data_IF_497523048962
#
_entry.id   IF_497523048962
#
_cell.length_a   1.000
_cell.length_b   1.000
_cell.length_c   1.000
_cell.angle_alpha   90.00
_cell.angle_beta   90.00
_cell.angle_gamma   90.00
#
_symmetry.space_group_name_H-M   'P 1'
#
loop_
_entity.id
_entity.type
_entity.pdbx_description
1 polymer ?
#
# COMPACT_ATOMS: atom_id res chain seq x y z
N UNK A 1 -12.32 -19.21 6.99
CA UNK A 1 -11.00 -18.21 6.78
C UNK A 1 -9.91 -18.99 5.80
N UNK A 2 -9.85 -18.22 4.68
CA UNK A 2 -8.97 -18.75 3.60
C UNK A 2 -7.26 -19.62 4.41
N UNK A 3 -7.15 -20.63 3.42
CA UNK A 3 -5.88 -21.56 3.28
C UNK A 3 -4.56 -20.94 3.21
N UNK A 4 -4.47 -19.77 2.68
CA UNK A 4 -3.47 -18.53 1.78
C UNK A 4 -4.42 -16.84 2.07
N UNK A 5 -3.73 -16.46 3.03
CA UNK A 5 -4.43 -15.54 2.94
C UNK A 5 -3.55 -13.96 3.06
N UNK A 6 -3.32 -13.06 2.37
CA UNK A 6 -2.11 -11.70 2.09
C UNK A 6 -3.07 -10.78 2.25
N UNK A 7 -2.24 -10.10 3.33
CA UNK A 7 -3.27 -8.70 3.29
C UNK A 7 -1.85 -7.85 4.21
N UNK A 8 -3.00 -6.32 3.72
CA UNK A 8 -2.25 -5.42 3.93
C UNK A 8 -3.12 -4.37 4.60
N UNK A 9 -2.47 -3.77 6.00
CA UNK A 9 -3.39 -3.00 6.66
C UNK A 9 -3.79 -1.98 6.22
N UNK A 10 -5.46 -1.40 7.10
CA UNK A 10 -5.94 -0.10 5.99
C UNK A 10 -5.64 0.96 7.52
N UNK A 11 -5.40 0.71 8.49
CA UNK A 11 -4.66 1.70 9.73
C UNK A 11 -4.58 0.74 10.59
N UNK A 12 -4.42 1.40 12.23
CA UNK A 12 -3.82 1.22 13.41
C UNK A 12 -4.87 0.13 13.78
N UNK A 13 -6.09 -0.19 13.59
CA UNK A 13 -7.00 -1.04 13.71
C UNK A 13 -7.65 -1.83 13.34
N UNK A 14 -6.70 -2.39 11.99
CA UNK A 14 -7.13 -2.92 11.04
C UNK A 14 -6.26 -4.59 11.45
N UNK A 15 -7.69 -6.00 12.33
CA UNK A 15 -7.01 -7.24 12.09
C UNK A 15 -6.99 -8.46 11.20
N UNK A 16 -7.32 -7.54 9.81
CA UNK A 16 -7.29 -8.40 8.71
C UNK A 16 -8.57 -8.70 8.23
N UNK A 17 -9.50 -9.24 9.40
CA UNK A 17 -10.34 -10.10 9.55
C UNK A 17 -11.78 -9.56 9.12
N UNK A 18 -12.01 -8.64 8.36
CA UNK A 18 -12.76 -7.88 7.69
C UNK A 18 -13.04 -6.40 7.39
N UNK A 19 -13.29 -6.00 7.11
CA UNK A 19 -12.97 -4.37 6.86
C UNK A 19 -12.57 -3.70 7.93
N UNK A 20 -11.71 -2.59 7.61
CA UNK A 20 -10.83 -2.00 8.81
C UNK A 20 -11.75 -1.24 9.45
N UNK A 21 -12.34 -1.01 10.83
CA UNK A 21 -12.76 0.31 11.60
C UNK A 21 -12.25 1.32 10.49
N UNK A 22 -13.08 2.80 10.53
CA UNK A 22 -12.96 4.02 9.84
C UNK A 22 -14.27 4.92 10.12
N UNK A 23 -13.63 6.23 11.08
CA UNK A 23 -14.97 7.07 11.55
C UNK A 23 -14.58 6.97 13.28
N UNK A 24 -13.93 6.16 13.56
CA UNK A 24 -13.89 6.26 15.35
C UNK A 24 -12.78 5.99 15.86
N UNK A 25 -12.89 6.13 17.31
CA UNK A 25 -11.47 6.98 17.41
C UNK A 25 -10.44 6.70 17.69
N UNK A 26 -9.24 7.17 17.83
CA UNK A 26 -7.85 6.41 17.72
C UNK A 26 -7.57 6.01 18.96
N UNK A 27 -6.85 5.16 19.26
CA UNK A 27 -6.38 3.78 20.22
C UNK A 27 -5.84 4.48 21.40
N UNK A 28 -4.50 5.24 20.78
CA UNK A 28 -4.13 5.84 21.41
C UNK A 28 -4.21 7.51 21.74
N UNK A 29 -5.03 8.36 20.80
CA UNK A 29 -5.31 9.45 20.66
C UNK A 29 -6.89 9.96 20.07
N UNK A 30 -7.34 9.82 21.48
CA UNK A 30 -9.03 9.35 21.57
C UNK A 30 -9.86 11.04 20.53
N UNK A 31 -8.97 12.08 20.63
CA UNK A 31 -9.32 12.99 20.19
C UNK A 31 -9.69 12.98 18.86
N UNK A 32 -8.16 12.03 17.84
CA UNK A 32 -8.64 11.88 16.26
C UNK A 32 -9.23 10.26 16.27
N UNK A 33 -9.72 10.82 15.27
CA UNK A 33 -10.41 9.42 14.54
C UNK A 33 -9.36 8.60 13.49
N UNK A 34 -9.65 7.52 13.35
CA UNK A 34 -9.16 6.68 12.21
C UNK A 34 -9.44 6.28 11.02
N UNK A 35 -8.97 6.10 10.40
CA UNK A 35 -9.76 6.06 9.28
C UNK A 35 -9.16 5.12 7.79
N UNK A 36 -9.72 4.54 7.24
CA UNK A 36 -9.15 3.20 5.97
C UNK A 36 -8.23 3.73 4.87
N UNK A 37 -7.96 5.00 4.90
CA UNK A 37 -6.73 5.61 4.53
C UNK A 37 -5.59 5.85 4.95
N UNK A 38 -5.12 5.56 5.72
CA UNK A 38 -4.21 5.36 6.70
C UNK A 38 -3.12 4.66 7.35
N UNK A 39 -2.92 3.43 5.66
CA UNK A 39 -2.30 2.18 5.65
C UNK A 39 -1.26 2.41 6.97
N UNK A 40 -1.03 1.27 8.00
CA UNK A 40 0.45 1.34 8.94
C UNK A 40 1.54 0.46 7.95
N UNK A 41 0.92 -0.29 7.10
CA UNK A 41 1.92 -0.94 6.07
C UNK A 41 2.40 -0.20 4.91
N UNK A 42 1.81 1.09 5.18
CA UNK A 42 2.59 2.27 3.45
C UNK A 42 3.66 2.98 4.61
N UNK A 43 4.79 2.84 4.63
CA UNK A 43 5.70 3.93 4.80
C UNK A 43 6.50 4.61 3.66
N UNK A 44 6.59 6.04 3.67
CA UNK A 44 7.63 7.05 2.58
C UNK A 44 8.70 7.36 3.93
N UNK A 45 9.92 7.28 3.69
CA UNK A 45 10.82 7.74 4.54
C UNK A 45 11.75 8.44 3.77
N UNK A 46 11.61 9.92 4.10
CA UNK A 46 12.14 10.92 2.84
C UNK A 46 12.78 11.48 3.25
N UNK A 47 13.63 11.93 2.41
CA UNK A 47 14.81 13.16 2.86
C UNK A 47 15.36 13.90 4.12
N UNK A 48 16.27 13.92 4.62
CA UNK A 48 16.99 14.83 5.40
C UNK A 48 16.80 14.18 7.00
N UNK A 49 16.06 13.33 6.99
CA UNK A 49 16.04 12.15 7.70
C UNK A 49 15.48 10.94 7.82
N UNK A 50 15.78 10.69 6.36
CA UNK A 50 16.02 9.19 5.88
C UNK A 50 16.77 8.20 6.36
N UNK A 51 16.02 6.94 7.07
CA UNK A 51 17.10 5.95 7.20
C UNK A 51 18.53 5.11 6.55
N UNK A 52 19.45 5.55 7.40
CA UNK A 52 21.13 5.21 6.04
C UNK A 52 20.66 4.37 5.20
N UNK A 53 19.91 3.33 5.50
CA UNK A 53 19.75 2.04 4.55
C UNK A 53 18.55 1.60 4.43
N UNK A 54 17.86 0.91 3.58
CA UNK A 54 16.74 0.32 3.10
C UNK A 54 16.74 -0.76 4.23
N UNK A 55 15.74 -0.99 4.54
CA UNK A 55 15.11 -2.28 5.07
C UNK A 55 13.98 -3.13 4.60
N UNK A 56 14.36 -4.39 4.58
CA UNK A 56 13.33 -5.85 3.65
C UNK A 56 12.87 -6.59 5.21
N UNK A 57 13.53 -5.92 6.81
CA UNK A 57 12.69 -6.81 7.92
C UNK A 57 12.06 -5.85 8.65
N UNK A 58 10.72 -6.34 8.94
CA UNK A 58 9.25 -5.64 8.86
C UNK A 58 9.70 -5.17 10.57
N UNK A 59 10.58 -6.15 11.88
CA UNK A 59 10.55 -5.27 12.80
C UNK A 59 11.61 -4.01 13.02
N UNK A 60 11.87 -3.95 11.58
CA UNK A 60 13.26 -2.66 11.74
C UNK A 60 12.41 -1.57 10.90
N UNK A 61 10.89 -1.70 9.80
CA UNK A 61 10.41 -1.15 9.67
C UNK A 61 9.22 -0.88 10.27
N UNK A 62 9.20 -1.36 11.54
CA UNK A 62 8.07 -0.91 12.52
C UNK A 62 8.79 0.11 13.53
N UNK A 63 9.73 -0.22 13.95
CA UNK A 63 10.35 0.42 15.17
C UNK A 63 11.55 1.82 14.77
N UNK A 64 11.93 1.49 13.80
CA UNK A 64 12.89 2.19 13.23
C UNK A 64 12.75 3.44 11.74
N UNK A 65 11.72 2.94 10.67
CA UNK A 65 11.17 3.82 9.51
C UNK A 65 9.93 4.56 10.10
N UNK A 66 9.99 5.54 10.55
CA UNK A 66 9.29 6.73 10.36
C UNK A 66 8.78 7.48 9.29
N UNK A 67 7.03 7.29 9.19
CA UNK A 67 6.67 7.69 8.11
C UNK A 67 6.71 9.27 7.88
N UNK A 68 7.05 9.98 6.87
CA UNK A 68 7.45 11.01 6.29
C UNK A 68 6.45 11.52 5.74
N UNK A 69 6.65 13.08 5.47
CA UNK A 69 5.74 13.55 4.38
C UNK A 69 7.03 13.34 3.22
N UNK A 70 6.80 12.93 1.67
CA UNK A 70 7.46 12.94 0.76
C UNK A 70 7.38 14.46 0.62
N UNK A 71 8.86 14.34 -0.27
CA UNK A 71 9.39 15.58 -0.96
C UNK A 71 9.33 15.49 -2.51
N UNK A 72 8.84 16.87 -2.72
CA UNK A 72 9.14 16.94 -4.57
C UNK A 72 10.21 16.90 -5.33
N UNK A 73 10.29 16.11 -6.24
CA UNK A 73 12.01 16.28 -7.34
C UNK A 73 12.80 16.04 -6.36
N UNK A 74 12.62 14.83 -5.41
CA UNK A 74 13.71 14.40 -4.59
C UNK A 74 12.84 12.95 -4.26
N UNK A 75 14.37 11.80 -4.47
CA UNK A 75 13.84 10.36 -4.53
C UNK A 75 13.57 10.15 -2.76
N UNK A 76 12.69 9.64 -2.47
CA UNK A 76 12.06 9.08 -0.84
C UNK A 76 11.85 7.29 -1.02
N UNK A 77 11.94 6.74 -0.07
CA UNK A 77 12.27 5.57 -0.10
C UNK A 77 10.51 5.01 0.42
N UNK A 78 9.83 4.42 -0.29
CA UNK A 78 9.01 3.73 -0.25
C UNK A 78 8.35 2.38 0.17
N UNK A 79 8.05 2.21 1.32
CA UNK A 79 7.33 1.32 1.59
C UNK A 79 6.24 0.56 1.75
N UNK A 80 6.52 -1.06 1.12
CA UNK A 80 5.36 -2.06 1.80
C UNK A 80 5.18 -2.50 2.60
N UNK A 81 4.58 -3.31 3.29
CA UNK A 81 4.62 -4.65 4.55
C UNK A 81 3.22 -5.55 3.77
N UNK A 82 3.42 -6.30 3.39
CA UNK A 82 2.59 -7.50 3.12
C UNK A 82 2.49 -9.18 4.00
N UNK A 83 1.32 -9.48 4.33
CA UNK A 83 1.25 -10.27 5.63
C UNK A 83 0.72 -11.67 5.08
N UNK A 84 1.46 -12.52 5.64
CA UNK A 84 0.42 -14.05 5.35
C UNK A 84 -0.34 -14.61 6.60
N UNK A 85 -1.78 -14.31 7.15
CA UNK A 85 -2.10 -15.28 7.98
C UNK A 85 -2.82 -16.17 8.01
N UNK A 86 -2.83 -16.76 6.72
CA UNK A 86 -3.12 -18.29 6.07
C UNK A 86 -2.27 -19.14 7.22
N UNK A 87 -3.24 -20.83 7.38
CA UNK A 87 -2.20 -21.35 7.96
C UNK A 87 -1.38 -22.27 6.86
N UNK A 88 -1.46 -21.76 5.65
CA UNK A 88 -0.45 -22.45 4.86
C UNK A 88 0.29 -21.46 4.11
N UNK A 89 1.41 -21.96 3.52
CA UNK A 89 2.55 -21.16 2.79
C UNK A 89 2.00 -20.68 1.29
N UNK A 90 2.19 -18.98 1.23
CA UNK A 90 1.95 -18.33 0.07
C UNK A 90 3.09 -18.51 -0.67
N UNK A 91 2.80 -18.75 -1.92
CA UNK A 91 3.88 -18.67 -2.92
C UNK A 91 3.56 -17.79 -3.91
N UNK A 92 5.34 -17.10 -4.81
CA UNK A 92 5.01 -15.98 -5.56
C UNK A 92 4.11 -14.54 -5.34
N UNK A 93 4.53 -14.31 -3.88
CA UNK A 93 3.52 -13.44 -3.18
C UNK A 93 4.59 -11.99 -4.12
N UNK A 94 3.63 -10.91 -4.65
CA UNK A 94 3.59 -9.68 -5.37
C UNK A 94 3.07 -8.80 -4.58
N UNK A 95 3.77 -7.37 -4.81
CA UNK A 95 3.56 -6.60 -4.17
C UNK A 95 3.68 -5.22 -5.34
N UNK A 96 2.41 -4.33 -5.75
CA UNK A 96 2.63 -3.17 -6.84
C UNK A 96 1.97 -2.34 -6.02
N UNK A 97 2.69 -0.87 -6.23
CA UNK A 97 1.92 0.57 -5.74
C UNK A 97 2.37 1.40 -6.61
N UNK A 98 1.44 2.22 -6.61
CA UNK A 98 0.47 3.50 -7.55
C UNK A 98 1.06 4.79 -6.23
N UNK A 99 0.90 6.21 -6.81
CA UNK A 99 0.63 6.85 -6.12
C UNK A 99 -0.72 8.18 -7.10
N UNK A 100 -1.39 8.34 -6.88
CA UNK A 100 -2.38 9.53 -7.81
C UNK A 100 -2.48 10.74 -7.23
N UNK A 101 -2.89 11.98 -7.99
CA UNK A 101 -2.96 13.03 -7.22
C UNK A 101 -4.88 13.12 -6.64
N UNK A 102 -4.70 13.23 -5.23
CA UNK A 102 -6.01 13.42 -5.28
C UNK A 102 -6.70 14.54 -4.29
N UNK A 103 -6.28 15.82 -5.09
CA UNK A 103 -6.86 17.06 -4.56
C UNK A 103 -8.41 17.47 -4.76
N UNK A 104 -8.92 16.58 -5.43
CA UNK A 104 -10.22 16.71 -6.33
C UNK A 104 -11.10 15.90 -5.98
N UNK A 105 -10.90 15.11 -5.10
CA UNK A 105 -10.87 13.33 -4.16
C UNK A 105 -10.07 12.55 -5.18
N UNK A 106 -10.46 11.14 -4.44
CA UNK A 106 -9.61 10.21 -4.86
C UNK A 106 -9.87 9.54 -6.38
N UNK A 107 -9.18 9.38 -7.48
CA UNK A 107 -9.55 9.03 -8.44
C UNK A 107 -9.98 7.57 -8.78
N UNK A 108 -10.58 7.28 -9.33
CA UNK A 108 -11.25 6.03 -9.82
C UNK A 108 -9.66 5.34 -10.26
N UNK A 109 -9.21 4.19 -10.25
CA UNK A 109 -8.87 3.25 -10.73
C UNK A 109 -9.21 2.78 -12.25
N UNK A 110 -8.23 2.71 -13.28
CA UNK A 110 -8.23 2.29 -14.89
C UNK A 110 -9.28 1.51 -15.08
N UNK A 111 -10.01 1.64 -16.12
CA UNK A 111 -10.29 0.19 -15.96
C UNK A 111 -9.69 -1.32 -16.61
N UNK A 112 -8.91 -0.81 -17.41
CA UNK A 112 -7.99 -2.26 -17.31
C UNK A 112 -7.07 -2.60 -16.20
N UNK A 113 -7.41 -2.04 -15.26
CA UNK A 113 -6.74 -2.09 -13.74
C UNK A 113 -6.64 -3.48 -13.20
N UNK A 114 -7.87 -4.57 -13.37
CA UNK A 114 -7.84 -6.04 -13.03
C UNK A 114 -7.68 -6.68 -14.11
N UNK A 115 -6.97 -6.88 -15.21
CA UNK A 115 -7.50 -7.45 -16.17
C UNK A 115 -6.14 -7.62 -16.93
N UNK A 116 -6.34 -8.91 -17.20
CA UNK A 116 -5.03 -10.01 -18.05
C UNK A 116 -4.10 -10.08 -16.57
N UNK A 117 -2.91 -9.29 -17.00
CA UNK A 117 -1.94 -9.30 -15.76
C UNK A 117 -1.49 -8.02 -15.16
N UNK A 118 -2.51 -6.97 -15.26
CA UNK A 118 -2.68 -5.84 -14.63
C UNK A 118 -2.87 -6.09 -13.23
N UNK A 119 -2.28 -5.90 -12.04
CA UNK A 119 -1.54 -4.39 -12.32
C UNK A 119 -0.02 -5.13 -11.84
N UNK A 120 0.64 -6.85 -12.22
CA UNK A 120 1.60 -7.12 -11.55
C UNK A 120 3.00 -7.24 -12.62
N UNK A 121 2.08 -7.61 -13.66
CA UNK A 121 3.33 -8.12 -15.11
C UNK A 121 3.18 -6.76 -15.83
N UNK A 122 2.17 -5.94 -15.78
CA UNK A 122 2.01 -5.05 -16.66
C UNK A 122 0.95 -4.03 -15.88
N UNK A 123 1.45 -2.67 -17.00
CA UNK A 123 0.54 -0.91 -15.96
C UNK A 123 -0.33 -1.68 -16.70
N UNK A 124 -1.59 -0.47 -15.81
CA UNK A 124 -2.63 -0.19 -16.02
C UNK A 124 -2.96 1.01 -17.03
N UNK A 125 -3.39 1.65 -17.84
CA UNK A 125 -3.70 2.29 -18.67
C UNK A 125 -3.79 3.64 -17.65
N UNK A 126 -2.80 4.33 -17.81
CA UNK A 126 -2.68 5.45 -17.17
C UNK A 126 -2.98 6.72 -17.18
N UNK A 127 -3.89 7.64 -16.39
CA UNK A 127 -3.96 9.29 -16.47
C UNK A 127 -3.68 9.70 -14.98
N UNK A 128 -4.26 8.73 -14.28
CA UNK A 128 -4.81 9.49 -12.40
C UNK A 128 -3.79 8.72 -11.43
N UNK A 129 -3.43 7.29 -12.18
CA UNK A 129 -2.54 6.49 -11.13
C UNK A 129 -1.45 6.06 -12.08
N UNK A 130 -0.48 6.65 -11.43
CA UNK A 130 1.34 6.54 -11.51
C UNK A 130 2.05 5.37 -11.12
N UNK A 131 2.15 4.62 -11.35
CA UNK A 131 3.24 3.43 -10.56
C UNK A 131 4.30 4.14 -10.36
N UNK A 132 4.71 3.37 -8.90
CA UNK A 132 6.35 4.09 -8.25
C UNK A 132 6.98 3.37 -9.17
N UNK A 133 7.24 2.23 -8.98
CA UNK A 133 8.32 1.56 -9.75
C UNK A 133 7.53 0.35 -10.18
N UNK A 134 8.71 -0.82 -10.50
CA UNK A 134 8.40 -2.06 -11.16
C UNK A 134 7.65 -2.74 -10.08
N UNK A 135 6.55 -4.14 -9.99
CA UNK A 135 6.21 -4.91 -9.17
C UNK A 135 7.55 -6.09 -8.46
N UNK A 136 7.27 -5.95 -6.97
CA UNK A 136 8.41 -6.33 -6.25
C UNK A 136 8.84 -7.90 -6.92
N UNK A 137 9.67 -8.51 -6.53
CA UNK A 137 10.39 -9.48 -7.08
C UNK A 137 9.10 -10.20 -6.11
N UNK A 138 8.85 -11.59 -7.27
CA UNK A 138 8.23 -13.12 -6.50
C UNK A 138 9.22 -13.40 -5.54
N UNK A 139 8.10 -13.45 -4.06
CA UNK A 139 8.51 -14.15 -2.39
C UNK A 139 7.56 -15.40 -2.00
N UNK A 140 8.14 -16.13 -1.35
CA UNK A 140 7.66 -16.86 -0.97
C UNK A 140 7.62 -16.52 0.69
N UNK A 141 5.95 -16.83 1.11
CA UNK A 141 5.98 -16.16 2.48
C UNK A 141 5.15 -17.18 3.65
N UNK A 142 5.85 -17.67 4.48
CA UNK A 142 5.58 -18.74 5.69
C UNK A 142 3.95 -17.98 6.38
N UNK A 143 3.27 -19.45 6.83
CA UNK A 143 2.31 -18.61 7.62
C UNK A 143 2.34 -17.62 9.06
N UNK A 144 1.96 -16.64 9.02
CA UNK A 144 2.36 -15.82 10.51
C UNK A 144 3.65 -14.95 10.16
N UNK A 145 4.16 -14.68 8.82
CA UNK A 145 5.01 -13.88 8.10
C UNK A 145 4.43 -13.15 7.50
N UNK A 146 5.75 -12.10 7.82
CA UNK A 146 5.32 -10.66 6.56
C UNK A 146 6.61 -10.24 5.65
N UNK A 147 6.40 -9.83 4.56
CA UNK A 147 7.28 -9.18 3.52
C UNK A 147 7.16 -7.41 3.63
N UNK A 148 8.69 -7.29 3.64
CA UNK A 148 8.77 -5.34 3.34
C UNK A 148 9.65 -5.71 2.16
N UNK A 149 8.75 -4.64 1.08
CA UNK A 149 9.35 -4.51 0.15
C UNK A 149 9.35 -2.66 -0.12
N UNK A 150 10.64 -2.34 -1.59
CA UNK A 150 10.92 -1.26 -0.80
C UNK A 150 11.12 -0.93 -2.10
N UNK A 151 10.81 0.87 -2.82
CA UNK A 151 11.44 1.52 -4.17
C UNK A 151 11.82 2.63 -3.81
N UNK A 152 12.76 3.18 -4.65
CA UNK A 152 13.29 4.41 -4.67
C UNK A 152 12.03 5.11 -5.51
N UNK A 153 11.69 6.06 -5.16
CA UNK A 153 10.20 7.05 -5.57
C UNK A 153 11.12 8.53 -5.44
N UNK A 154 11.22 8.79 -6.88
CA UNK A 154 10.71 10.12 -7.12
C UNK A 154 9.38 10.82 -7.50
N UNK A 155 9.41 11.52 -6.66
CA UNK A 155 8.19 12.04 -6.53
C UNK A 155 8.15 13.47 -7.42
N UNK A 156 7.46 13.53 -8.25
CA UNK A 156 7.73 14.35 -9.62
C UNK A 156 7.30 15.97 -8.78
N UNK A 157 8.00 16.81 -9.17
CA UNK A 157 7.92 18.47 -8.95
C UNK A 157 6.59 19.04 -9.21
N UNK A 158 5.99 18.73 -9.68
CA UNK A 158 4.25 18.89 -10.09
C UNK A 158 3.30 18.45 -9.18
N UNK A 159 3.88 16.96 -8.18
CA UNK A 159 3.21 16.41 -7.52
C UNK A 159 2.36 17.23 -6.50
N UNK A 160 0.78 16.82 -6.53
CA UNK A 160 -0.33 17.42 -5.79
C UNK A 160 0.27 17.28 -4.36
N UNK A 161 0.08 18.68 -3.57
CA UNK A 161 -0.02 18.42 -2.37
C UNK A 161 -0.95 17.50 -1.00
N UNK A 162 -1.73 16.75 -1.82
CA UNK A 162 -3.26 15.89 -1.50
C UNK A 162 -2.85 14.99 -2.61
N UNK A 163 -1.92 13.97 -2.23
CA UNK A 163 -2.08 13.07 -3.02
C UNK A 163 -2.89 11.27 -2.30
N UNK A 164 -2.80 10.17 -2.91
CA UNK A 164 -2.88 9.21 -2.07
C UNK A 164 -2.08 7.90 -3.00
N UNK A 165 -1.30 7.33 -1.89
CA UNK A 165 -0.33 6.05 -2.30
C UNK A 165 -1.42 4.93 -2.33
N UNK A 166 -1.23 4.18 -3.38
CA UNK A 166 -2.18 2.63 -3.07
C UNK A 166 -1.32 1.57 -3.70
N UNK A 167 -1.38 0.60 -2.39
CA UNK A 167 -0.37 -0.71 -2.44
C UNK A 167 -1.36 -2.15 -2.51
N UNK A 168 -0.92 -2.76 -3.38
CA UNK A 168 -1.73 -3.66 -4.08
C UNK A 168 -0.78 -5.16 -3.74
N UNK A 169 -1.17 -6.24 -3.25
CA UNK A 169 -1.09 -7.34 -2.44
C UNK A 169 -1.43 -8.46 -3.99
N UNK A 170 -0.47 -10.13 -3.94
CA UNK A 170 -0.86 -10.90 -4.46
C UNK A 170 -0.61 -12.00 -4.17
N UNK A 171 -1.06 -13.22 -4.17
CA UNK A 171 -0.34 -14.56 -4.24
C UNK A 171 -0.73 -15.62 -5.34
N UNK A 172 -0.40 -16.89 -5.53
CA UNK A 172 -1.00 -18.08 -6.44
C UNK A 172 -1.99 -18.34 -6.03
N UNK A 173 -1.81 -18.65 -4.63
CA UNK A 173 -3.21 -19.29 -3.80
C UNK A 173 -4.41 -17.90 -3.64
N UNK A 174 -4.08 -16.88 -3.41
CA UNK A 174 -4.73 -15.76 -3.01
C UNK A 174 -4.52 -14.89 -4.10
N UNK A 175 -5.34 -14.93 -5.69
CA UNK A 175 -5.23 -14.35 -6.73
C UNK A 175 -6.04 -13.21 -6.20
N UNK A 176 -5.36 -11.73 -6.56
CA UNK A 176 -6.50 -10.59 -6.81
C UNK A 176 -7.10 -10.01 -7.74
N UNK A 177 -8.50 -10.39 -8.25
CA UNK A 177 -8.62 -10.07 -8.92
C UNK A 177 -10.70 -9.51 -8.63
N UNK A 178 -10.93 -8.17 -8.87
CA UNK A 178 -11.73 -7.47 -8.48
C UNK A 178 -12.76 -6.64 -9.73
N UNK A 179 -13.03 -7.40 -10.29
CA UNK A 179 -13.52 -7.27 -12.03
C UNK A 179 -15.04 -6.52 -11.83
N UNK A 180 -14.39 -4.83 -12.66
CA UNK A 180 -15.98 -3.97 -11.89
C UNK A 180 -15.62 -2.72 -10.77
N UNK A 181 -14.64 -3.32 -10.23
CA UNK A 181 -14.69 -2.70 -9.02
C UNK A 181 -13.43 -1.45 -9.60
N UNK A 182 -14.10 -0.14 -9.57
CA UNK A 182 -13.01 0.88 -10.06
C UNK A 182 -12.57 2.26 -9.09
N UNK A 183 -14.01 2.20 -8.36
CA UNK A 183 -13.47 2.65 -7.12
C UNK A 183 -12.77 2.68 -6.21
N UNK A 184 -11.15 3.53 -6.04
CA UNK A 184 -10.32 3.17 -4.97
C UNK A 184 -10.54 2.68 -3.77
N UNK A 185 -11.46 3.95 -2.87
CA UNK A 185 -11.53 3.87 -1.76
C UNK A 185 -13.05 2.24 -1.19
N UNK A 186 -13.91 2.04 -2.52
CA UNK A 186 -14.43 0.69 -2.51
C UNK A 186 -13.70 -0.56 -2.11
N UNK A 187 -12.85 -0.57 -3.22
CA UNK A 187 -11.95 -1.46 -3.76
C UNK A 187 -11.37 -1.56 -1.85
N UNK A 188 -10.63 -0.96 -1.14
CA UNK A 188 -9.65 -0.65 -0.10
C UNK A 188 -10.64 -1.71 1.00
N UNK A 189 -12.08 -1.00 1.38
CA UNK A 189 -12.99 -1.92 2.22
C UNK A 189 -13.51 -3.01 1.67
N UNK A 190 -13.28 -3.66 0.60
CA UNK A 190 -13.47 -4.96 0.28
C UNK A 190 -12.65 -5.88 0.16
N UNK A 191 -11.54 -5.12 -0.12
CA UNK A 191 -10.34 -6.36 -0.43
C UNK A 191 -9.31 -5.92 0.51
N UNK A 192 -8.58 -6.99 1.13
CA UNK A 192 -7.88 -7.03 2.38
C UNK A 192 -6.33 -7.48 1.66
N UNK A 193 -6.01 -7.29 0.00
CA UNK A 193 -4.88 -7.49 -0.58
C UNK A 193 -4.64 -5.93 -1.07
N UNK A 194 -5.63 -4.81 -0.92
CA UNK A 194 -5.52 -3.94 -1.40
C UNK A 194 -5.77 -2.83 0.16
N UNK A 195 -4.57 -1.76 -0.26
CA UNK A 195 -4.91 -0.65 0.82
C UNK A 195 -4.08 0.85 0.54
N UNK A 196 -4.73 2.24 0.91
CA UNK A 196 -4.58 3.48 0.83
C UNK A 196 -3.69 3.42 1.83
N UNK A 197 -3.13 5.38 1.64
CA UNK A 197 -2.08 5.49 2.08
C UNK A 197 -2.56 7.54 1.85
N UNK A 198 -3.13 8.51 2.76
CA UNK A 198 -3.20 9.63 2.52
C UNK A 198 -2.26 10.47 2.20
N UNK A 199 -1.35 11.32 1.80
CA UNK A 199 -0.15 12.29 1.87
C UNK A 199 -0.63 13.25 1.85
N UNK A 200 0.23 14.02 2.66
CA UNK A 200 0.68 15.88 2.84
C UNK A 200 2.22 15.62 1.92
N UNK A 201 2.57 15.55 0.69
CA UNK A 201 3.74 16.00 -0.37
C UNK A 201 3.75 17.76 -0.62
N UNK A 202 5.11 17.57 0.74
CA UNK A 202 5.54 18.90 0.48
C UNK A 202 6.89 19.31 0.18
N UNK A 203 7.12 20.39 -0.43
CA UNK A 203 8.68 20.99 -1.28
C UNK A 203 9.36 20.14 -0.89
#
# INVERSE_FOLDING_TARGET
EPMVDIYVRDNILDAARGPAPSGVPHPFQPADLVWWWQSEDIKVDAPSFQTPAPTHDDVTLANLVQHRNPQRGVTNRFYVQAHNRGPLKATNVRVRAFFANASLGLPNLPADFWTGTKPFLADPGAADWTPIGAASPAVDLEPGHTTVVEWDWLVPMGAAGHSCLLAVATCDQDVLSLPGHFAAGDVVNISNNVTLKNLHIVP
#
